data_IF_686733078512
#
_entry.id   IF_686733078512
#
_cell.length_a   1.000
_cell.length_b   1.000
_cell.length_c   1.000
_cell.angle_alpha   90.00
_cell.angle_beta   90.00
_cell.angle_gamma   90.00
#
_symmetry.space_group_name_H-M   'P 1'
#
loop_
_entity.id
_entity.type
_entity.pdbx_description
1 polymer ?
#
# COMPACT_ATOMS: atom_id res chain seq x y z
N UNK A 1 3.94 17.96 -13.04
CA UNK A 1 2.65 17.01 -14.14
C UNK A 1 1.86 16.95 -13.12
N UNK A 2 0.23 17.65 -12.81
CA UNK A 2 -0.44 17.64 -12.46
C UNK A 2 -1.67 16.91 -12.67
N UNK A 3 -1.98 15.36 -12.63
CA UNK A 3 -3.40 15.08 -12.81
C UNK A 3 -4.47 14.59 -11.64
N UNK A 4 -4.60 15.91 -11.39
CA UNK A 4 -5.34 15.84 -10.20
C UNK A 4 -6.99 15.88 -10.46
N UNK A 5 -7.09 14.73 -10.79
CA UNK A 5 -8.65 14.18 -11.21
C UNK A 5 -9.27 13.87 -10.21
N UNK A 6 -10.41 14.34 -9.47
CA UNK A 6 -10.89 13.78 -8.54
C UNK A 6 -11.59 12.67 -8.75
N UNK A 7 -11.02 11.58 -8.55
CA UNK A 7 -11.84 10.40 -8.60
C UNK A 7 -12.90 10.50 -7.76
N UNK A 8 -14.06 10.47 -8.33
CA UNK A 8 -15.25 10.62 -7.48
C UNK A 8 -15.88 9.22 -6.72
N UNK A 9 -15.80 9.40 -5.34
CA UNK A 9 -16.23 8.21 -4.88
C UNK A 9 -14.87 7.44 -4.30
N UNK A 10 -13.65 8.62 -4.57
CA UNK A 10 -12.67 7.66 -3.69
C UNK A 10 -12.01 8.46 -2.08
N UNK A 11 -12.43 7.71 -0.95
CA UNK A 11 -12.39 8.30 -0.23
C UNK A 11 -10.78 8.41 1.04
N UNK A 12 -10.52 7.77 0.49
CA UNK A 12 -8.74 7.52 0.83
C UNK A 12 -8.03 6.98 -0.25
N UNK A 13 -6.66 7.17 0.65
CA UNK A 13 -5.37 7.20 -0.21
C UNK A 13 -4.66 6.46 0.20
N UNK A 14 -4.19 5.00 -0.37
CA UNK A 14 -2.86 4.53 0.46
C UNK A 14 -1.76 4.87 -0.52
N UNK A 15 -0.49 5.01 0.70
CA UNK A 15 0.45 5.44 0.60
C UNK A 15 1.30 4.47 0.75
N UNK A 16 2.38 4.07 0.00
CA UNK A 16 3.73 3.53 -0.28
C UNK A 16 5.01 4.60 -0.19
N UNK A 17 6.05 3.97 0.44
CA UNK A 17 6.73 5.69 0.52
C UNK A 17 8.20 3.67 0.70
N UNK A 18 9.10 3.88 -0.42
CA UNK A 18 10.17 3.13 -0.10
C UNK A 18 11.23 3.87 0.17
N UNK A 19 11.24 3.32 1.15
CA UNK A 19 12.82 3.94 2.42
C UNK A 19 14.01 4.50 1.87
N UNK A 20 14.34 3.17 0.63
CA UNK A 20 15.72 3.68 0.07
C UNK A 20 15.81 4.23 -0.47
N UNK A 21 14.96 4.40 -2.15
CA UNK A 21 15.48 5.15 -2.55
C UNK A 21 13.96 6.67 -2.53
N UNK A 22 13.40 6.75 -1.53
CA UNK A 22 12.45 7.95 -1.00
C UNK A 22 11.36 7.53 -2.28
N UNK A 23 11.48 7.00 -3.19
CA UNK A 23 9.76 7.06 -4.34
C UNK A 23 8.33 6.68 -3.41
N UNK A 24 8.26 7.90 -3.77
CA UNK A 24 6.51 8.10 -3.17
C UNK A 24 5.37 7.42 -4.56
N UNK A 25 4.52 6.13 -3.51
CA UNK A 25 3.52 5.97 -4.89
C UNK A 25 2.19 6.10 -3.95
N UNK A 26 1.33 6.67 -4.48
CA UNK A 26 -0.03 6.62 -3.83
C UNK A 26 -0.95 6.12 -4.98
N UNK A 27 -2.20 5.65 -4.18
CA UNK A 27 -3.60 4.80 -4.44
C UNK A 27 -4.57 5.12 -3.78
N UNK A 28 -5.48 5.82 -4.97
CA UNK A 28 -6.51 6.30 -4.42
C UNK A 28 -7.61 4.67 -3.80
N UNK A 29 -8.04 4.88 -2.87
CA UNK A 29 -9.14 3.77 -2.33
C UNK A 29 -10.66 4.48 -2.05
N UNK A 30 -11.49 3.29 -2.64
CA UNK A 30 -13.18 3.37 -2.41
C UNK A 30 -13.56 3.31 -0.95
N UNK A 31 -12.70 2.08 -0.57
CA UNK A 31 -13.08 1.64 0.99
C UNK A 31 -12.07 1.46 1.54
N UNK A 32 -11.58 1.39 2.56
CA UNK A 32 -10.36 0.98 3.45
C UNK A 32 -10.65 -0.68 3.92
N UNK A 33 -11.04 -1.54 3.45
CA UNK A 33 -10.68 -2.83 3.63
C UNK A 33 -9.70 -3.57 3.27
N UNK A 34 -9.25 -4.50 3.60
CA UNK A 34 -7.87 -5.24 3.56
C UNK A 34 -7.67 -5.98 2.44
N UNK A 35 -8.50 -6.43 1.53
CA UNK A 35 -8.89 -6.70 0.45
C UNK A 35 -8.54 -5.74 -0.85
N UNK A 36 -9.05 -4.09 -0.53
CA UNK A 36 -8.55 -3.66 -1.50
C UNK A 36 -6.95 -3.33 -1.52
N UNK A 37 -6.45 -3.50 -0.18
CA UNK A 37 -5.11 -3.08 0.32
C UNK A 37 -4.24 -4.40 -0.11
N UNK A 38 -4.83 -5.36 0.21
CA UNK A 38 -4.25 -6.80 -0.44
C UNK A 38 -3.84 -6.39 -2.14
N UNK A 39 -4.71 -6.27 -2.96
CA UNK A 39 -5.18 -6.12 -4.47
C UNK A 39 -3.92 -4.96 -5.10
N UNK A 40 -4.02 -3.61 -4.17
CA UNK A 40 -2.86 -2.92 -4.73
C UNK A 40 -1.51 -3.11 -4.27
N UNK A 41 -1.00 -3.93 -3.05
CA UNK A 41 -0.17 -4.37 -2.85
C UNK A 41 0.12 -5.37 -4.09
N UNK A 42 -0.08 -6.53 -4.33
CA UNK A 42 -0.06 -7.25 -5.08
C UNK A 42 0.52 -6.77 -6.93
N UNK A 43 -0.26 -5.34 -7.43
CA UNK A 43 0.23 -4.83 -8.08
C UNK A 43 1.39 -4.24 -7.68
N UNK A 44 1.42 -3.58 -6.54
CA UNK A 44 3.13 -3.18 -6.51
C UNK A 44 3.88 -3.95 -6.09
N UNK A 45 4.00 -5.36 -6.21
CA UNK A 45 4.66 -6.32 -6.21
C UNK A 45 5.02 -6.55 -7.34
N UNK A 46 4.11 -6.51 -8.22
CA UNK A 46 4.48 -7.18 -9.44
C UNK A 46 5.14 -5.94 -10.49
N UNK A 47 4.94 -4.62 -10.34
CA UNK A 47 5.36 -3.57 -10.50
C UNK A 47 6.91 -3.02 -10.23
N UNK A 48 7.46 -3.49 -8.25
CA UNK A 48 9.02 -3.11 -7.69
C UNK A 48 9.27 -4.29 -7.20
N UNK A 49 8.73 -5.65 -7.84
CA UNK A 49 9.18 -6.11 -7.00
C UNK A 49 8.88 -6.98 -5.27
N UNK A 50 9.14 -8.20 -4.53
CA UNK A 50 8.67 -8.42 -3.12
C UNK A 50 9.50 -7.24 -2.34
N UNK A 51 8.71 -6.57 -1.64
CA UNK A 51 9.74 -5.83 -0.23
C UNK A 51 9.99 -6.81 0.69
N UNK A 52 11.59 -6.56 1.63
CA UNK A 52 11.94 -7.50 2.45
C UNK A 52 10.72 -7.28 3.37
N UNK A 53 11.02 -5.75 4.18
CA UNK A 53 9.91 -5.54 5.50
C UNK A 53 9.02 -4.70 4.56
N UNK A 54 7.54 -5.00 4.85
CA UNK A 54 6.71 -4.13 5.33
C UNK A 54 5.99 -3.78 6.43
N UNK A 55 6.53 -2.42 6.28
CA UNK A 55 6.36 -1.51 7.81
C UNK A 55 4.63 -1.14 7.46
N UNK A 56 4.03 -0.97 8.79
CA UNK A 56 2.58 -0.45 8.33
C UNK A 56 1.96 0.38 9.65
N UNK A 57 1.28 1.12 9.85
CA UNK A 57 0.61 1.42 10.76
C UNK A 57 -0.30 0.33 11.46
N UNK A 58 -0.31 0.41 12.46
CA UNK A 58 -1.33 -0.71 13.80
C UNK A 58 -2.46 -0.07 13.04
N UNK A 59 -3.15 -0.22 11.85
CA UNK A 59 -4.90 0.20 11.23
C UNK A 59 -5.32 -1.62 11.42
N UNK A 60 -6.39 -1.36 11.46
CA UNK A 60 -7.42 -2.52 10.82
C UNK A 60 -7.21 -3.49 9.96
N UNK A 61 -7.18 -2.89 8.46
CA UNK A 61 -6.40 -3.37 7.05
C UNK A 61 -4.90 -4.16 7.15
N UNK A 62 -4.70 -3.55 7.96
CA UNK A 62 -2.54 -3.99 8.12
C UNK A 62 -2.77 -5.43 9.04
N UNK A 63 -3.25 -5.41 9.97
CA UNK A 63 -3.52 -6.38 11.36
C UNK A 63 -4.28 -7.32 10.56
N UNK A 64 -4.85 -7.73 9.82
CA UNK A 64 -5.95 -8.17 9.34
C UNK A 64 -5.14 -9.91 9.56
N UNK A 65 -6.05 -11.25 9.73
CA UNK A 65 -5.40 -12.28 9.30
C UNK A 65 -5.16 -12.65 7.60
N UNK A 66 -6.12 -11.91 6.66
CA UNK A 66 -5.78 -12.11 5.55
C UNK A 66 -4.30 -11.23 5.19
N UNK A 67 -3.92 -10.24 5.41
CA UNK A 67 -3.00 -9.62 5.13
C UNK A 67 -1.60 -10.48 5.66
N UNK A 68 -2.06 -10.89 6.79
CA UNK A 68 -0.53 -11.51 7.54
C UNK A 68 -0.13 -12.80 6.62
N UNK A 69 -1.50 -13.08 6.03
CA UNK A 69 -1.20 -14.39 4.97
C UNK A 69 -0.05 -14.25 3.69
N UNK A 70 -0.74 -12.79 3.08
CA UNK A 70 -0.50 -12.42 1.99
C UNK A 70 1.37 -11.67 2.44
N UNK A 71 1.31 -10.91 3.71
CA UNK A 71 2.80 -10.49 3.89
C UNK A 71 3.71 -11.69 4.14
N UNK A 72 3.25 -12.99 4.35
CA UNK A 72 4.01 -13.92 4.78
C UNK A 72 5.04 -14.73 3.93
N UNK A 73 4.00 -14.74 2.50
CA UNK A 73 4.25 -15.41 1.57
C UNK A 73 4.99 -15.96 0.63
N UNK A 74 6.04 -14.28 0.28
CA UNK A 74 6.30 -13.97 -0.60
C UNK A 74 8.24 -13.28 0.05
N UNK A 75 8.95 -14.51 -0.06
CA UNK A 75 10.60 -14.34 0.57
C UNK A 75 11.47 -14.49 -1.24
N UNK A 76 11.48 -13.59 -1.35
CA UNK A 76 12.78 -13.90 -2.24
C UNK A 76 13.05 -12.47 -2.98
N UNK A 77 13.88 -12.29 -2.48
CA UNK A 77 15.11 -10.59 -2.17
C UNK A 77 14.99 -9.83 -3.43
N UNK A 78 15.16 -8.36 -3.08
CA UNK A 78 15.83 -7.31 -2.88
C UNK A 78 15.29 -6.23 -1.76
N UNK A 79 16.28 -5.48 -1.44
CA UNK A 79 16.39 -4.79 -0.29
C UNK A 79 15.33 -3.66 -0.80
N UNK A 80 14.17 -3.68 -0.23
CA UNK A 80 13.43 -2.02 -0.09
C UNK A 80 12.62 -2.26 1.37
N UNK A 81 12.31 -1.26 1.89
CA UNK A 81 11.58 -1.45 3.35
C UNK A 81 10.50 -0.25 2.67
N UNK A 82 9.46 -0.71 2.65
CA UNK A 82 8.33 0.02 2.78
C UNK A 82 6.94 0.51 3.46
N UNK A 83 6.98 1.81 3.81
CA UNK A 83 6.03 1.94 4.49
C UNK A 83 4.73 2.38 4.25
N UNK A 84 3.61 1.97 4.47
CA UNK A 84 2.33 1.69 4.38
C UNK A 84 1.23 2.62 4.52
N UNK A 85 0.56 4.12 4.82
CA UNK A 85 -0.28 4.44 5.36
C UNK A 85 -1.30 4.96 4.77
N UNK A 86 -2.49 4.68 4.87
CA UNK A 86 -3.64 5.08 4.85
C UNK A 86 -4.35 6.50 5.24
N UNK A 87 -5.14 7.05 4.42
CA UNK A 87 -4.70 8.88 4.99
C UNK A 87 -6.78 8.78 4.55
N UNK A 88 -7.41 9.69 4.88
CA UNK A 88 -8.60 9.74 4.56
C UNK A 88 -8.61 10.83 3.78
N UNK A 89 -9.32 10.69 2.52
CA UNK A 89 -9.09 12.22 1.65
C UNK A 89 -10.10 13.54 2.64
N UNK A 90 -9.29 14.17 2.85
CA UNK A 90 -9.95 15.45 3.66
C UNK A 90 -10.65 16.15 2.45
N UNK A 91 -12.12 16.50 2.63
CA UNK A 91 -13.10 16.74 1.66
C UNK A 91 -12.92 18.23 2.09
#
# INVERSE_FOLDING_TARGET
>A
MDIGGDVVGQKYVLINIDHYSRFVTSYPLKARTTENVIKKLDTLVELFGTPQILVSDNAREFCSKPMRRESGAKKTGSSSYTLHHIIPKEI
#
